data_IF_853181898265
#
_entry.id   IF_853181898265
#
_cell.length_a   1.000
_cell.length_b   1.000
_cell.length_c   1.000
_cell.angle_alpha   90.00
_cell.angle_beta   90.00
_cell.angle_gamma   90.00
#
_symmetry.space_group_name_H-M   'P 1'
#
loop_
_entity.id
_entity.type
_entity.pdbx_description
1 polymer ?
#
# COMPACT_ATOMS: atom_id res chain seq x y z
N UNK A 1 -0.64 12.79 -7.71
CA UNK A 1 0.12 12.68 -6.26
C UNK A 1 -0.65 12.54 -5.14
N UNK A 2 -0.54 11.32 -4.60
CA UNK A 2 -1.32 11.00 -3.25
C UNK A 2 -2.62 10.58 -3.49
N UNK A 3 -2.53 9.17 -4.47
CA UNK A 3 -3.56 8.57 -4.45
C UNK A 3 -3.74 6.92 -3.72
N UNK A 4 -2.23 6.44 -3.42
CA UNK A 4 -2.09 4.94 -3.05
C UNK A 4 -1.65 5.06 -1.30
N UNK A 5 -2.87 5.67 -1.09
CA UNK A 5 -2.83 5.15 0.62
C UNK A 5 -3.96 3.96 0.48
N UNK A 6 -3.61 2.70 0.08
CA UNK A 6 -4.23 1.80 -0.35
C UNK A 6 -5.93 1.29 0.56
N UNK A 7 -6.39 0.70 0.20
CA UNK A 7 -7.92 0.59 0.24
C UNK A 7 -7.69 -0.81 1.35
N UNK A 8 -6.79 -0.70 2.58
CA UNK A 8 -6.87 -1.84 3.47
C UNK A 8 -8.35 -1.93 3.98
N UNK A 9 -9.14 -1.07 4.22
CA UNK A 9 -10.44 -1.00 5.17
C UNK A 9 -11.52 -1.99 4.67
N UNK A 10 -10.77 -2.50 3.66
CA UNK A 10 -11.99 -3.76 2.83
C UNK A 10 -12.30 -5.53 3.55
N UNK A 11 -11.25 -5.46 4.32
CA UNK A 11 -10.75 -6.93 4.36
C UNK A 11 -11.29 -7.08 6.59
N UNK A 12 -11.04 -6.29 7.09
CA UNK A 12 -11.68 -6.32 8.68
C UNK A 12 -13.04 -6.44 9.01
N UNK A 13 -13.44 -5.84 7.96
CA UNK A 13 -15.30 -6.26 8.17
C UNK A 13 -16.28 -7.35 7.89
N UNK A 14 -15.16 -8.41 7.51
CA UNK A 14 -15.53 -9.86 7.41
C UNK A 14 -15.62 -11.16 8.26
N UNK A 15 -14.18 -11.05 8.93
CA UNK A 15 -13.79 -12.08 9.56
C UNK A 15 -13.50 -12.36 11.05
N UNK A 16 -14.96 -11.93 11.56
CA UNK A 16 -15.22 -12.28 13.16
C UNK A 16 -15.08 -14.05 13.17
N UNK A 17 -15.09 -14.28 12.59
CA UNK A 17 -15.15 -16.36 12.61
C UNK A 17 -13.84 -17.00 12.28
N UNK A 18 -12.37 -16.40 11.87
CA UNK A 18 -11.10 -17.16 11.76
C UNK A 18 -10.27 -16.58 12.77
N UNK A 19 -10.80 -16.89 14.35
CA UNK A 19 -10.04 -16.91 15.26
C UNK A 19 -9.30 -18.23 15.51
N UNK A 20 -9.22 -19.01 14.63
CA UNK A 20 -8.50 -20.68 15.14
C UNK A 20 -7.09 -20.95 14.11
N UNK A 21 -6.58 -20.62 13.98
CA UNK A 21 -5.12 -21.36 13.19
C UNK A 21 -4.46 -20.75 12.79
N UNK A 22 -3.35 -20.51 13.88
CA UNK A 22 -2.17 -21.00 13.98
C UNK A 22 -0.99 -19.18 14.11
N UNK A 23 -0.18 -19.13 15.03
CA UNK A 23 0.60 -18.40 15.51
C UNK A 23 0.68 -16.69 14.73
N UNK A 24 0.02 -15.89 14.71
CA UNK A 24 0.70 -14.69 14.46
C UNK A 24 1.83 -13.79 14.84
N UNK A 25 2.15 -14.73 16.29
CA UNK A 25 2.81 -14.33 17.81
C UNK A 25 4.48 -14.51 16.93
N UNK A 26 4.89 -14.96 15.86
CA UNK A 26 6.19 -15.31 15.60
C UNK A 26 6.50 -14.59 14.36
N UNK A 27 5.47 -14.37 13.93
CA UNK A 27 5.35 -12.64 12.48
C UNK A 27 5.55 -11.81 12.77
N UNK A 28 7.28 -11.35 12.19
CA UNK A 28 7.60 -10.13 12.33
C UNK A 28 8.20 -9.92 14.00
N UNK A 29 8.07 -11.14 15.10
CA UNK A 29 8.16 -10.94 16.42
C UNK A 29 9.84 -10.70 17.06
N UNK A 30 9.79 -10.22 18.08
CA UNK A 30 11.71 -9.60 18.69
C UNK A 30 12.13 -10.98 18.71
N UNK A 31 13.59 -10.94 18.04
CA UNK A 31 14.39 -11.65 18.27
C UNK A 31 15.60 -11.05 18.89
N UNK A 32 15.79 -11.18 20.53
CA UNK A 32 16.60 -10.30 21.21
C UNK A 32 18.52 -11.01 20.56
N UNK A 33 18.66 -9.65 20.21
CA UNK A 33 20.15 -9.11 19.79
C UNK A 33 21.05 -10.23 20.32
N UNK A 34 21.67 -10.90 19.20
CA UNK A 34 22.94 -11.39 18.94
C UNK A 34 23.78 -11.28 17.94
N UNK A 35 24.79 -10.79 17.49
CA UNK A 35 25.36 -10.86 16.32
C UNK A 35 24.97 -10.50 15.17
N UNK A 36 25.50 -9.05 14.39
CA UNK A 36 25.79 -8.90 13.54
C UNK A 36 26.44 -10.16 12.36
N UNK A 37 26.62 -11.18 11.57
CA UNK A 37 27.04 -11.58 10.57
C UNK A 37 27.01 -10.73 9.30
N UNK A 38 28.38 -9.72 9.34
CA UNK A 38 27.93 -9.18 7.72
C UNK A 38 28.14 -10.40 6.39
N UNK A 39 27.26 -10.35 5.87
CA UNK A 39 27.30 -12.05 4.74
C UNK A 39 27.98 -11.12 3.14
N UNK A 40 29.40 -10.65 3.55
CA UNK A 40 30.33 -10.86 2.31
C UNK A 40 30.33 -11.84 1.89
N UNK A 41 29.93 -11.90 0.46
CA UNK A 41 30.11 -13.78 -0.14
C UNK A 41 29.48 -14.13 -1.33
N UNK A 42 30.16 -12.90 -2.35
CA UNK A 42 29.88 -13.36 -3.94
C UNK A 42 29.13 -14.38 -4.51
N UNK A 43 28.77 -14.65 -5.17
CA UNK A 43 29.28 -14.90 -6.82
C UNK A 43 28.54 -14.66 -7.93
N UNK A 44 29.33 -14.31 -9.14
CA UNK A 44 28.82 -13.39 -9.86
C UNK A 44 27.80 -13.73 -10.96
N UNK A 45 26.86 -13.10 -11.36
CA UNK A 45 26.02 -13.14 -12.60
C UNK A 45 25.77 -11.71 -13.17
N UNK A 46 26.94 -11.56 -13.58
CA UNK A 46 27.15 -10.15 -14.71
C UNK A 46 25.99 -9.98 -16.02
N UNK A 47 24.70 -9.97 -15.73
CA UNK A 47 24.05 -9.26 -16.94
C UNK A 47 23.59 -7.98 -16.57
N UNK A 48 24.77 -6.57 -17.08
CA UNK A 48 24.31 -5.65 -17.54
C UNK A 48 23.34 -5.17 -18.19
N UNK A 49 22.26 -4.79 -17.38
CA UNK A 49 21.25 -3.94 -17.98
C UNK A 49 21.60 -2.60 -17.97
N UNK A 50 21.93 -2.36 -18.58
CA UNK A 50 22.33 -0.08 -18.80
C UNK A 50 21.20 0.34 -18.06
N UNK A 51 22.01 1.44 -17.35
CA UNK A 51 21.70 2.60 -16.93
C UNK A 51 21.35 3.40 -18.32
N UNK A 52 20.27 3.47 -18.35
CA UNK A 52 20.52 4.63 -19.67
C UNK A 52 19.88 5.89 -18.64
N UNK A 53 20.47 7.47 -18.29
CA UNK A 53 20.06 7.98 -18.11
C UNK A 53 19.49 8.87 -19.15
N UNK A 54 17.85 8.76 -19.50
CA UNK A 54 17.65 9.94 -20.13
C UNK A 54 16.78 10.76 -19.64
N UNK A 55 17.13 11.77 -19.87
CA UNK A 55 16.48 13.24 -19.30
C UNK A 55 14.98 13.36 -20.71
N UNK A 56 14.13 13.08 -19.94
CA UNK A 56 12.98 13.40 -20.96
C UNK A 56 11.59 12.63 -20.38
N UNK A 57 10.52 13.38 -19.51
CA UNK A 57 9.46 12.64 -19.51
C UNK A 57 8.58 13.72 -20.38
N UNK A 58 7.45 12.42 -21.13
CA UNK A 58 6.60 13.19 -22.13
C UNK A 58 5.77 12.43 -21.59
N UNK A 59 4.41 13.44 -21.53
CA UNK A 59 3.36 13.04 -20.83
C UNK A 59 2.44 12.33 -21.33
N UNK A 60 3.27 11.30 -22.21
CA UNK A 60 2.39 9.73 -22.51
C UNK A 60 2.14 8.70 -22.68
N UNK A 61 3.57 8.70 -21.26
CA UNK A 61 3.80 7.44 -20.94
C UNK A 61 2.70 6.56 -19.79
N UNK A 62 1.69 5.59 -20.51
CA UNK A 62 0.47 4.95 -19.98
C UNK A 62 1.66 3.93 -19.53
N UNK A 63 2.80 3.80 -18.79
CA UNK A 63 2.91 2.18 -18.61
C UNK A 63 2.38 2.03 -16.87
N UNK A 64 1.52 2.51 -16.40
CA UNK A 64 0.85 2.74 -15.30
C UNK A 64 0.69 1.25 -15.13
N UNK A 65 0.31 -0.45 -16.42
CA UNK A 65 -0.28 -1.38 -16.01
C UNK A 65 0.58 -2.68 -16.41
N UNK A 66 1.26 -2.39 -16.66
CA UNK A 66 2.15 -2.87 -17.21
C UNK A 66 3.65 -3.91 -16.39
N UNK A 67 2.98 -4.06 -14.83
CA UNK A 67 3.68 -4.90 -13.69
C UNK A 67 3.79 -6.32 -14.50
N UNK A 68 2.95 -7.10 -15.15
CA UNK A 68 2.64 -8.15 -15.52
C UNK A 68 3.69 -8.39 -16.44
N UNK A 69 4.40 -7.58 -17.39
CA UNK A 69 4.98 -7.50 -18.74
C UNK A 69 6.50 -7.64 -18.14
N UNK A 70 6.97 -6.98 -17.25
CA UNK A 70 8.10 -7.20 -16.64
C UNK A 70 8.69 -8.32 -15.71
N UNK A 71 7.98 -8.30 -15.19
CA UNK A 71 8.21 -9.46 -13.80
C UNK A 71 7.57 -10.90 -14.00
N UNK A 72 7.51 -11.59 -15.15
CA UNK A 72 6.85 -13.02 -15.07
C UNK A 72 8.41 -13.90 -14.43
N UNK A 73 7.85 -14.52 -12.88
CA UNK A 73 8.25 -14.99 -12.26
C UNK A 73 7.66 -16.24 -12.64
N UNK A 74 8.11 -17.21 -13.28
CA UNK A 74 7.53 -19.02 -13.19
C UNK A 74 7.37 -19.18 -11.56
N UNK A 75 7.75 -19.25 -10.33
CA UNK A 75 8.24 -19.71 -9.47
C UNK A 75 8.48 -18.68 -8.49
N UNK A 76 8.02 -18.46 -7.27
CA UNK A 76 7.86 -17.55 -5.84
C UNK A 76 8.79 -18.32 -4.84
N UNK A 77 9.60 -18.04 -4.17
CA UNK A 77 10.33 -18.68 -2.81
C UNK A 77 9.45 -17.94 -2.08
N UNK A 78 8.50 -18.27 -0.97
CA UNK A 78 7.75 -17.69 -0.30
C UNK A 78 8.34 -17.42 0.97
N UNK A 79 9.54 -18.59 0.81
CA UNK A 79 10.37 -18.58 2.10
C UNK A 79 11.66 -17.77 2.34
N UNK A 80 11.76 -17.57 1.49
CA UNK A 80 12.82 -16.40 1.06
C UNK A 80 12.47 -14.79 1.36
N UNK A 81 10.81 -15.07 0.84
CA UNK A 81 10.17 -13.95 0.92
C UNK A 81 10.07 -13.51 2.24
N UNK A 82 9.34 -14.19 2.96
CA UNK A 82 9.51 -14.39 4.74
C UNK A 82 10.28 -14.01 5.58
N UNK A 83 11.64 -14.92 5.30
CA UNK A 83 12.73 -14.64 6.12
C UNK A 83 13.34 -13.01 5.73
N UNK A 84 13.42 -12.80 4.72
CA UNK A 84 14.28 -11.17 4.59
C UNK A 84 13.04 -10.25 5.00
N UNK A 85 12.05 -10.57 4.49
CA UNK A 85 11.06 -9.27 5.01
C UNK A 85 10.70 -9.12 6.38
N UNK A 86 10.86 -10.42 7.48
CA UNK A 86 10.80 -10.50 8.57
C UNK A 86 12.21 -9.79 8.92
N UNK A 87 13.64 -10.61 8.42
CA UNK A 87 14.74 -9.89 9.59
C UNK A 87 15.00 -8.67 8.73
N UNK A 88 14.93 -7.92 7.61
CA UNK A 88 14.76 -6.85 7.18
C UNK A 88 13.91 -5.92 7.33
N UNK A 89 13.05 -6.17 6.43
CA UNK A 89 12.15 -4.86 6.75
C UNK A 89 11.35 -4.54 7.59
N UNK A 90 10.75 -5.69 8.37
CA UNK A 90 10.28 -6.12 9.59
C UNK A 90 10.83 -5.39 11.26
N UNK A 91 12.01 -5.78 11.32
CA UNK A 91 13.07 -4.94 12.38
C UNK A 91 13.14 -3.58 12.01
N UNK A 92 13.41 -3.37 10.42
CA UNK A 92 13.91 -1.80 10.49
C UNK A 92 12.82 -1.01 11.04
N UNK A 93 11.01 -1.19 10.29
CA UNK A 93 10.37 -0.39 10.60
C UNK A 93 10.27 -0.48 11.88
N UNK A 94 9.89 -1.84 12.81
CA UNK A 94 9.70 -1.79 14.36
C UNK A 94 11.05 -0.77 15.10
N UNK A 95 11.82 -1.02 14.64
CA UNK A 95 13.19 -0.37 15.00
C UNK A 95 12.33 1.64 14.66
N UNK A 96 12.37 2.22 13.40
CA UNK A 96 11.62 3.44 13.36
C UNK A 96 10.76 3.38 14.25
N UNK A 97 9.53 2.72 14.35
CA UNK A 97 8.25 2.79 15.24
C UNK A 97 8.55 3.16 16.88
N UNK A 98 9.50 2.18 17.17
CA UNK A 98 9.89 2.56 18.61
C UNK A 98 10.69 4.00 18.88
N UNK A 99 11.48 4.16 17.57
CA UNK A 99 11.92 5.68 17.91
C UNK A 99 10.68 6.70 17.81
N UNK A 100 9.97 6.40 17.13
CA UNK A 100 8.28 7.45 16.74
C UNK A 100 7.62 7.51 18.13
N UNK A 101 7.97 6.55 19.39
CA UNK A 101 7.20 6.47 20.43
C UNK A 101 5.57 6.22 20.15
N UNK A 102 4.92 5.56 21.47
CA UNK A 102 3.81 4.70 20.99
C UNK A 102 2.77 5.89 20.91
N UNK A 103 3.26 7.10 21.43
CA UNK A 103 2.34 7.94 20.94
C UNK A 103 1.70 9.11 19.81
N UNK A 104 2.78 8.79 19.19
CA UNK A 104 2.86 9.03 17.60
C UNK A 104 2.04 8.09 16.55
N UNK A 105 1.90 6.66 16.92
CA UNK A 105 1.61 5.47 16.52
C UNK A 105 0.29 5.78 15.68
N UNK A 106 -0.69 6.15 15.75
CA UNK A 106 -1.96 6.41 15.97
C UNK A 106 -2.14 7.78 14.53
N UNK A 107 -1.04 8.21 14.91
CA UNK A 107 -0.68 9.62 13.20
C UNK A 107 -0.16 9.25 12.31
N UNK A 108 -0.87 9.28 11.29
CA UNK A 108 -0.62 8.78 9.59
C UNK A 108 0.80 9.94 9.17
N UNK A 109 0.76 11.04 9.74
CA UNK A 109 1.43 12.20 9.01
C UNK A 109 3.00 11.56 9.47
N UNK A 110 2.94 11.08 10.79
CA UNK A 110 4.23 10.90 11.84
C UNK A 110 4.64 8.96 11.31
N UNK A 111 3.99 8.46 10.75
CA UNK A 111 4.00 6.83 10.44
C UNK A 111 4.53 6.86 9.20
N UNK A 112 4.02 7.58 8.09
CA UNK A 112 3.92 7.44 6.81
C UNK A 112 5.22 7.46 5.97
N UNK A 113 6.20 7.94 6.93
CA UNK A 113 7.71 7.87 6.53
C UNK A 113 8.77 6.41 6.15
N UNK A 114 7.88 6.02 7.53
CA UNK A 114 8.31 4.40 7.90
C UNK A 114 7.85 3.25 7.07
N UNK A 115 6.52 3.82 7.09
CA UNK A 115 5.75 3.17 5.65
C UNK A 115 6.06 2.95 4.71
N UNK A 116 6.32 4.32 3.70
CA UNK A 116 7.40 4.02 3.03
C UNK A 116 8.35 3.21 2.41
N UNK A 117 9.01 3.46 3.44
CA UNK A 117 10.41 2.21 3.95
C UNK A 117 10.17 1.33 3.75
N UNK A 118 9.33 0.68 4.14
CA UNK A 118 8.59 -1.00 4.93
C UNK A 118 8.11 -1.40 3.24
N UNK A 119 7.43 -0.32 2.84
CA UNK A 119 7.03 -0.95 1.01
C UNK A 119 7.86 -0.72 0.37
N UNK A 120 9.25 -0.02 0.06
CA UNK A 120 10.14 0.02 -0.84
C UNK A 120 10.81 -1.26 -0.29
N UNK A 121 11.22 -1.88 1.36
CA UNK A 121 11.72 -2.66 1.40
C UNK A 121 11.36 -4.02 0.62
N UNK A 122 9.90 -4.26 1.28
CA UNK A 122 8.91 -5.39 0.87
C UNK A 122 9.17 -5.60 -1.11
N UNK A 123 8.92 -4.01 -1.42
CA UNK A 123 9.28 -4.27 -2.72
C UNK A 123 10.39 -5.44 -3.34
N UNK A 124 11.31 -4.16 -3.46
CA UNK A 124 12.56 -4.87 -3.22
C UNK A 124 12.71 -6.52 -3.01
N UNK A 125 12.46 -7.11 -1.97
CA UNK A 125 12.42 -8.21 -1.02
C UNK A 125 11.11 -9.44 -1.77
N UNK A 126 10.58 -8.67 -2.63
CA UNK A 126 9.70 -9.77 -3.63
C UNK A 126 10.51 -10.12 -4.68
N UNK A 127 11.38 -8.66 -5.93
CA UNK A 127 12.09 -8.80 -6.48
C UNK A 127 13.01 -10.03 -6.32
N UNK A 128 13.57 -9.75 -4.82
CA UNK A 128 14.75 -11.16 -4.77
C UNK A 128 14.10 -12.63 -4.84
N UNK A 129 13.06 -12.43 -4.05
CA UNK A 129 12.31 -13.68 -3.70
C UNK A 129 11.76 -14.18 -5.12
N UNK A 130 11.93 -13.66 -6.44
CA UNK A 130 11.67 -14.01 -7.38
C UNK A 130 9.55 -14.04 -7.38
N UNK A 131 8.67 -13.21 -6.81
CA UNK A 131 7.38 -13.15 -6.36
C UNK A 131 7.09 -11.69 -7.20
N UNK A 132 6.07 -11.44 -7.49
CA UNK A 132 4.79 -10.43 -8.17
C UNK A 132 4.98 -9.73 -6.65
N UNK A 133 4.79 -8.16 -6.26
CA UNK A 133 4.10 -7.42 -5.50
C UNK A 133 2.94 -6.70 -5.90
N UNK A 134 2.16 -6.89 -4.72
CA UNK A 134 1.83 -7.35 -3.67
C UNK A 134 1.48 -8.78 -3.83
N UNK A 135 2.13 -9.56 -2.73
CA UNK A 135 1.50 -11.11 -2.78
C UNK A 135 1.14 -11.80 -1.01
N UNK A 136 0.69 -12.48 -0.83
CA UNK A 136 0.09 -13.20 0.45
C UNK A 136 1.46 -12.89 1.47
N UNK A 137 2.66 -13.14 1.47
CA UNK A 137 3.36 -13.43 2.51
C UNK A 137 3.61 -11.65 2.40
N UNK A 138 3.48 -10.84 1.48
CA UNK A 138 3.76 -9.34 1.87
C UNK A 138 2.03 -8.94 2.89
N UNK A 139 1.10 -9.27 2.68
CA UNK A 139 -0.32 -9.05 2.57
C UNK A 139 -0.22 -9.63 4.65
N UNK A 140 0.78 -10.68 4.49
CA UNK A 140 0.58 -11.38 6.24
C UNK A 140 1.27 -11.04 7.00
N UNK A 141 2.69 -9.86 6.53
CA UNK A 141 3.79 -9.31 7.56
C UNK A 141 3.10 -7.88 7.97
N UNK A 142 2.28 -7.48 6.87
CA UNK A 142 1.14 -5.76 7.18
C UNK A 142 -0.13 -6.61 8.10
N UNK A 143 -0.36 -7.17 8.01
CA UNK A 143 -1.52 -7.84 9.19
C UNK A 143 -0.71 -7.80 10.67
N UNK A 144 0.02 -8.62 10.56
CA UNK A 144 1.32 -8.51 11.52
C UNK A 144 1.78 -7.45 12.28
N UNK A 145 2.63 -6.34 11.27
CA UNK A 145 2.48 -5.04 11.48
C UNK A 145 1.40 -4.13 12.51
N UNK A 146 0.06 -4.49 11.51
CA UNK A 146 -0.83 -3.55 12.11
C UNK A 146 -1.40 -4.13 13.48
N UNK A 147 -1.54 -5.51 13.75
CA UNK A 147 -1.59 -6.60 15.08
C UNK A 147 -0.76 -5.38 16.15
N UNK A 148 0.70 -5.69 16.12
CA UNK A 148 1.37 -4.87 16.69
C UNK A 148 1.38 -3.47 17.03
N UNK A 149 2.02 -2.84 16.23
CA UNK A 149 1.92 -0.79 16.59
C UNK A 149 0.45 -0.24 16.68
N UNK A 150 -0.84 -0.75 15.63
CA UNK A 150 -1.51 0.04 15.87
C UNK A 150 -3.01 -0.89 16.08
N UNK A 151 -2.74 -1.77 16.89
CA UNK A 151 -4.41 -2.48 17.73
C UNK A 151 -4.57 -1.86 18.64
N UNK A 152 -4.13 -0.69 19.68
CA UNK A 152 -4.94 0.11 20.07
C UNK A 152 -5.15 1.81 19.22
N UNK A 153 -5.10 1.60 17.96
CA UNK A 153 -5.63 3.20 17.45
C UNK A 153 -7.08 2.97 17.40
N UNK A 154 -7.62 4.19 17.96
CA UNK A 154 -8.64 4.43 17.37
C UNK A 154 -9.30 4.31 15.88
N UNK A 155 -10.69 3.69 15.15
CA UNK A 155 -11.04 4.03 14.02
C UNK A 155 -11.25 5.66 13.63
N UNK A 156 -10.89 6.59 14.62
CA UNK A 156 -11.22 7.79 14.71
C UNK A 156 -11.29 8.93 13.69
N UNK A 157 -10.11 8.19 12.99
CA UNK A 157 -10.63 9.22 11.66
C UNK A 157 -11.38 8.24 10.57
N UNK A 158 -12.35 7.86 11.03
CA UNK A 158 -13.04 7.82 9.76
C UNK A 158 -14.20 9.16 9.82
N UNK A 159 -13.23 10.40 8.44
CA UNK A 159 -14.12 11.02 8.47
C UNK A 159 -15.23 10.70 8.34
N UNK A 160 -16.41 10.61 8.97
CA UNK A 160 -17.93 10.68 8.49
C UNK A 160 -18.39 10.85 7.53
N UNK A 161 -18.49 9.81 7.10
CA UNK A 161 -18.88 9.83 5.25
C UNK A 161 -20.15 11.15 5.52
N UNK A 162 -19.79 11.75 4.42
CA UNK A 162 -20.77 13.09 4.22
C UNK A 162 -22.49 12.34 4.77
N UNK A 163 -23.07 13.34 5.15
CA UNK A 163 -24.49 12.60 5.98
C UNK A 163 -25.38 12.48 4.28
N UNK A 164 -26.22 11.21 4.72
CA UNK A 164 -26.97 10.82 3.34
C UNK A 164 -27.40 11.99 2.82
N UNK A 165 -28.02 12.92 3.33
CA UNK A 165 -29.04 13.98 2.94
C UNK A 165 -27.99 14.78 1.73
N UNK A 166 -26.93 15.19 2.24
CA UNK A 166 -25.35 16.12 1.29
C UNK A 166 -25.17 15.15 0.08
N UNK A 167 -25.11 14.14 0.14
CA UNK A 167 -24.98 12.81 -0.83
C UNK A 167 -25.88 12.60 -1.67
N UNK A 168 -27.29 13.10 -1.59
CA UNK A 168 -28.42 13.12 -2.15
C UNK A 168 -28.12 14.03 -2.84
N UNK A 169 -28.49 15.12 -2.17
CA UNK A 169 -28.19 16.80 -2.90
C UNK A 169 -27.31 16.55 -3.60
N UNK A 170 -25.93 16.36 -3.73
CA UNK A 170 -25.06 16.69 -4.48
C UNK A 170 -25.49 15.53 -5.84
N UNK A 171 -25.77 14.66 -5.65
CA UNK A 171 -26.49 13.67 -6.82
C UNK A 171 -27.64 13.88 -7.45
N UNK A 172 -28.71 14.24 -6.93
CA UNK A 172 -29.68 15.10 -7.68
C UNK A 172 -29.65 16.61 -8.02
N UNK A 173 -28.86 17.35 -7.37
CA UNK A 173 -28.85 18.57 -8.46
C UNK A 173 -27.92 18.51 -10.04
N UNK A 174 -27.13 18.08 -10.32
CA UNK A 174 -26.77 17.74 -11.03
C UNK A 174 -27.81 17.18 -12.57
N UNK A 175 -28.31 15.54 -11.48
CA UNK A 175 -29.37 15.01 -12.29
C UNK A 175 -30.86 16.03 -13.05
N UNK A 176 -30.51 17.50 -12.19
CA UNK A 176 -31.50 18.25 -12.31
C UNK A 176 -31.76 19.89 -13.10
N UNK A 177 -29.96 20.26 -12.77
CA UNK A 177 -29.85 21.13 -13.12
C UNK A 177 -29.07 20.69 -15.04
N UNK A 178 -28.69 19.66 -15.24
CA UNK A 178 -28.42 19.36 -16.82
C UNK A 178 -29.83 19.66 -17.85
N UNK A 179 -30.55 19.51 -17.48
CA UNK A 179 -31.87 18.77 -18.21
C UNK A 179 -32.55 20.42 -18.32
N UNK A 180 -32.32 20.75 -17.22
CA UNK A 180 -32.83 22.54 -16.51
C UNK A 180 -31.90 23.24 -17.91
N UNK A 181 -30.22 23.33 -17.98
CA UNK A 181 -30.00 23.84 -18.96
C UNK A 181 -30.11 23.99 -20.42
N UNK A 182 -30.16 22.11 -20.65
CA UNK A 182 -30.28 21.98 -21.87
C UNK A 182 -31.77 22.62 -22.56
N UNK A 183 -33.02 22.61 -21.75
CA UNK A 183 -34.07 22.75 -22.49
C UNK A 183 -34.05 24.66 -22.17
N UNK A 184 -33.60 25.38 -21.14
CA UNK A 184 -32.81 26.66 -21.11
C UNK A 184 -32.14 27.09 -22.42
N UNK A 185 -31.20 26.54 -22.87
CA UNK A 185 -30.55 26.75 -24.11
C UNK A 185 -31.33 26.40 -25.55
N UNK A 186 -32.48 25.26 -25.49
CA UNK A 186 -33.03 24.97 -26.65
C UNK A 186 -34.19 26.31 -26.61
N UNK A 187 -34.88 26.46 -25.83
CA UNK A 187 -35.81 27.44 -25.73
C UNK A 187 -35.40 29.05 -26.02
N UNK A 188 -33.95 29.08 -25.70
CA UNK A 188 -33.15 30.49 -25.97
C UNK A 188 -32.83 30.78 -27.53
N UNK A 189 -32.38 29.75 -28.22
CA UNK A 189 -32.75 29.44 -29.32
C UNK A 189 -33.51 29.37 -30.27
N UNK A 190 -34.54 28.80 -30.33
CA UNK A 190 -35.85 28.62 -31.12
C UNK A 190 -36.46 30.16 -30.50
N UNK A 191 -36.11 30.55 -29.51
CA UNK A 191 -36.57 32.67 -29.43
C UNK A 191 -35.83 33.35 -30.67
N UNK A 192 -34.97 32.80 -30.35
CA UNK A 192 -33.57 33.74 -31.19
C UNK A 192 -33.38 33.41 -32.91
N UNK A 193 -34.00 32.01 -33.58
CA UNK A 193 -34.31 31.77 -35.01
C UNK A 193 -35.95 32.51 -35.12
#
# INVERSE_FOLDING_TARGET
MSTFIFPFKMIYQLSGLILLLLDSSLICGQTTQKNSVAFEGQTTQKNSVAFEDSNGTYEDQEDFQDQELYHHYVHCDDAVMMEIGEKNCCVNFNASMTELGVENWCNVEKIVSSYHELTECLERTSRVARCYYPNRVVEQLFVAIHQRHFHSCSDEEELPDAPAGVVLAATLLPIILIPFIVYVVVWKSSLRD
#
